data_IF_117714732473
#
_entry.id   IF_117714732473
#
_cell.length_a   1.000
_cell.length_b   1.000
_cell.length_c   1.000
_cell.angle_alpha   90.00
_cell.angle_beta   90.00
_cell.angle_gamma   90.00
#
_symmetry.space_group_name_H-M   'P 1'
#
loop_
_entity.id
_entity.type
_entity.pdbx_description
1 polymer ?
#
# COMPACT_ATOMS: atom_id res chain seq x y z
N UNK A 1 18.29 -14.56 -2.57
CA UNK A 1 16.68 -15.01 -2.07
C UNK A 1 16.35 -14.67 -3.71
N UNK A 2 15.81 -14.03 -4.18
CA UNK A 2 15.08 -14.24 -5.49
C UNK A 2 15.49 -15.39 -7.02
N UNK A 3 16.81 -15.13 -6.92
CA UNK A 3 17.73 -16.13 -7.77
C UNK A 3 17.60 -17.61 -7.29
N UNK A 4 17.48 -17.41 -6.00
CA UNK A 4 17.45 -18.92 -5.05
C UNK A 4 15.80 -19.79 -4.99
N UNK A 5 14.75 -18.62 -5.53
CA UNK A 5 13.65 -19.23 -6.20
C UNK A 5 13.79 -20.07 -7.20
N UNK A 6 14.34 -19.04 -8.40
CA UNK A 6 14.55 -20.04 -9.67
C UNK A 6 15.47 -21.14 -9.44
N UNK A 7 16.37 -20.86 -9.33
CA UNK A 7 17.74 -21.94 -9.44
C UNK A 7 16.97 -22.91 -8.88
N UNK A 8 16.15 -23.34 -7.63
CA UNK A 8 15.55 -24.32 -6.54
C UNK A 8 13.86 -24.99 -7.18
N UNK A 9 13.74 -23.79 -7.95
CA UNK A 9 12.39 -24.13 -8.73
C UNK A 9 11.12 -24.02 -8.30
N UNK A 10 11.13 -22.93 -7.14
CA UNK A 10 10.37 -23.30 -5.82
C UNK A 10 8.73 -22.93 -6.87
N UNK A 11 8.66 -22.25 -7.70
CA UNK A 11 7.45 -21.92 -8.45
C UNK A 11 6.07 -23.01 -9.04
N UNK A 12 7.64 -24.10 -9.50
CA UNK A 12 7.20 -25.22 -10.26
C UNK A 12 7.05 -26.64 -9.03
N UNK A 13 8.23 -26.43 -8.12
CA UNK A 13 7.73 -27.21 -6.93
C UNK A 13 5.60 -26.85 -6.40
N UNK A 14 6.23 -25.82 -5.71
CA UNK A 14 4.40 -25.14 -5.69
C UNK A 14 3.63 -25.55 -6.57
N UNK A 15 3.42 -25.33 -7.83
CA UNK A 15 2.73 -25.70 -8.78
C UNK A 15 2.44 -27.41 -8.78
N UNK A 16 3.34 -28.06 -9.46
CA UNK A 16 3.65 -29.68 -8.61
C UNK A 16 2.77 -30.10 -7.50
N UNK A 17 3.12 -29.42 -6.40
CA UNK A 17 2.24 -29.54 -5.19
C UNK A 17 0.56 -29.47 -4.95
N UNK A 18 0.55 -28.54 -5.78
CA UNK A 18 -0.85 -28.51 -5.62
C UNK A 18 -1.37 -28.95 -6.63
N UNK A 19 -1.26 -29.21 -7.94
CA UNK A 19 -1.61 -30.05 -8.84
C UNK A 19 -1.50 -31.81 -7.66
N UNK A 20 -0.87 -32.26 -6.93
CA UNK A 20 -0.82 -33.44 -6.63
C UNK A 20 -1.70 -33.13 -5.74
N UNK A 21 -2.33 -32.10 -4.76
CA UNK A 21 -3.17 -32.09 -4.18
C UNK A 21 -4.68 -32.42 -4.50
N UNK A 22 -4.58 -31.53 -5.82
CA UNK A 22 -5.76 -31.69 -6.31
C UNK A 22 -6.06 -33.08 -7.12
N UNK A 23 -5.49 -33.92 -7.14
CA UNK A 23 -5.61 -34.94 -8.05
C UNK A 23 -5.68 -35.96 -7.05
N UNK A 24 -5.07 -35.66 -5.92
CA UNK A 24 -5.30 -36.69 -4.26
C UNK A 24 -6.87 -36.63 -3.86
N UNK A 25 -7.55 -35.15 -3.94
CA UNK A 25 -8.35 -34.99 -3.57
C UNK A 25 -9.56 -35.63 -4.49
N UNK A 26 -9.52 -35.73 -6.25
CA UNK A 26 -10.46 -35.93 -6.69
C UNK A 26 -10.59 -37.82 -6.86
N UNK A 27 -9.21 -38.20 -6.65
CA UNK A 27 -9.22 -40.23 -6.00
C UNK A 27 -10.07 -40.41 -5.46
N UNK A 28 -9.53 -39.43 -3.62
CA UNK A 28 -10.56 -39.74 -2.64
C UNK A 28 -11.47 -39.27 -2.69
N UNK A 29 -12.46 -38.59 -3.51
CA UNK A 29 -13.92 -38.20 -3.74
C UNK A 29 -14.29 -39.29 -4.21
N UNK A 30 -13.75 -39.73 -5.52
CA UNK A 30 -14.05 -40.98 -5.84
C UNK A 30 -14.20 -42.23 -5.00
N UNK A 31 -13.17 -42.43 -4.40
CA UNK A 31 -13.46 -43.81 -2.83
C UNK A 31 -14.12 -43.81 -2.16
N UNK A 32 -14.45 -42.74 -1.70
CA UNK A 32 -14.74 -42.11 -0.29
C UNK A 32 -16.04 -40.90 -0.87
N UNK A 33 -17.32 -41.20 -1.04
CA UNK A 33 -18.49 -40.51 -1.83
C UNK A 33 -18.78 -39.61 -0.45
N UNK A 34 -18.97 -39.89 1.14
CA UNK A 34 -18.96 -39.40 2.07
C UNK A 34 -17.99 -37.89 2.04
N UNK A 35 -16.43 -37.66 1.26
CA UNK A 35 -15.84 -36.62 1.31
C UNK A 35 -16.49 -35.53 0.32
N UNK A 36 -17.57 -36.10 -0.53
CA UNK A 36 -18.31 -35.09 -1.25
C UNK A 36 -19.62 -34.50 -0.73
N UNK A 37 -19.44 -34.17 1.10
CA UNK A 37 -20.53 -33.59 1.74
C UNK A 37 -19.88 -32.27 1.90
N UNK A 38 -20.50 -30.88 1.91
CA UNK A 38 -19.88 -29.67 2.42
C UNK A 38 -19.16 -29.78 3.61
N UNK A 39 -19.10 -30.44 4.97
CA UNK A 39 -18.19 -30.10 5.38
C UNK A 39 -16.91 -30.52 5.50
N UNK A 40 -16.56 -31.44 4.66
CA UNK A 40 -15.45 -32.40 4.20
C UNK A 40 -14.78 -31.66 2.87
N UNK A 41 -15.22 -31.06 2.35
CA UNK A 41 -14.61 -29.71 1.38
C UNK A 41 -13.71 -28.62 2.15
N UNK A 42 -14.70 -28.29 3.33
CA UNK A 42 -13.97 -26.87 3.72
C UNK A 42 -12.85 -27.82 4.93
N UNK A 43 -13.04 -28.80 5.74
CA UNK A 43 -11.85 -29.52 6.24
C UNK A 43 -10.10 -30.11 5.12
N UNK A 44 -10.57 -30.68 3.80
CA UNK A 44 -9.93 -30.26 2.98
C UNK A 44 -9.00 -28.81 2.47
N UNK A 45 -10.28 -27.94 2.24
CA UNK A 45 -9.92 -26.77 1.97
C UNK A 45 -8.47 -26.17 2.83
N UNK A 46 -9.04 -26.02 4.23
CA UNK A 46 -8.14 -25.83 5.29
C UNK A 46 -6.63 -26.69 5.34
N UNK A 47 -6.97 -27.99 4.74
CA UNK A 47 -5.43 -29.07 4.65
C UNK A 47 -4.41 -28.50 3.81
N UNK A 48 -5.19 -28.34 2.76
CA UNK A 48 -4.71 -28.18 1.38
C UNK A 48 -4.14 -27.05 1.56
N UNK A 49 -4.56 -26.26 2.27
CA UNK A 49 -3.85 -24.58 2.25
C UNK A 49 -2.95 -24.58 3.32
N UNK A 50 -2.68 -24.90 4.77
CA UNK A 50 -2.25 -25.64 5.42
C UNK A 50 -1.08 -26.13 4.68
N UNK A 51 -1.19 -27.23 4.31
CA UNK A 51 0.25 -27.56 3.31
C UNK A 51 0.92 -27.25 2.46
N UNK A 52 0.31 -26.33 1.42
CA UNK A 52 0.55 -25.41 0.50
C UNK A 52 1.59 -24.27 1.48
N UNK A 53 0.99 -23.70 2.04
CA UNK A 53 1.51 -22.58 3.28
C UNK A 53 2.55 -23.35 3.55
N UNK A 54 2.83 -24.43 4.45
CA UNK A 54 4.21 -25.25 4.78
C UNK A 54 4.75 -25.25 3.51
N UNK A 55 4.53 -25.65 2.56
CA UNK A 55 5.94 -25.28 1.35
C UNK A 55 6.25 -24.02 0.80
N UNK A 56 5.40 -22.97 1.10
CA UNK A 56 5.63 -21.75 0.92
C UNK A 56 6.89 -21.16 2.22
N UNK A 57 7.03 -21.30 3.45
CA UNK A 57 7.74 -21.30 4.11
C UNK A 57 9.16 -22.28 4.40
N UNK A 58 8.96 -22.96 3.83
CA UNK A 58 10.60 -24.07 3.15
C UNK A 58 11.13 -23.52 2.29
N UNK A 59 10.21 -22.98 0.95
CA UNK A 59 10.89 -22.58 0.03
C UNK A 59 11.65 -21.55 0.35
N UNK A 60 11.14 -20.43 1.32
CA UNK A 60 11.14 -19.18 2.07
C UNK A 60 13.10 -19.55 2.23
N UNK A 61 12.90 -20.37 3.29
CA UNK A 61 14.14 -20.79 3.99
C UNK A 61 15.22 -21.55 3.15
N UNK A 62 14.79 -22.23 2.10
CA UNK A 62 15.63 -22.62 1.17
C UNK A 62 16.61 -21.46 0.36
N UNK A 63 15.42 -20.33 0.00
CA UNK A 63 15.81 -19.62 -0.96
C UNK A 63 17.25 -18.59 0.21
N UNK A 64 16.64 -18.33 1.36
CA UNK A 64 17.75 -17.52 2.12
C UNK A 64 18.58 -17.99 1.95
N UNK A 65 18.80 -19.33 2.08
CA UNK A 65 20.23 -19.81 2.22
C UNK A 65 20.91 -20.34 1.25
N UNK A 66 20.09 -20.51 -0.08
CA UNK A 66 21.12 -20.06 -1.45
C UNK A 66 20.93 -18.88 -1.61
N UNK A 67 20.82 -17.55 -0.82
CA UNK A 67 21.13 -16.63 -1.21
C UNK A 67 22.34 -15.99 -0.68
N UNK A 68 22.95 -16.59 0.63
CA UNK A 68 23.08 -16.65 1.31
C UNK A 68 25.19 -16.49 0.84
N UNK A 69 24.48 -18.13 0.14
CA UNK A 69 25.76 -18.85 -0.53
C UNK A 69 25.77 -18.09 -1.29
N UNK A 70 25.53 -17.62 -2.90
CA UNK A 70 25.65 -16.76 -3.61
C UNK A 70 26.31 -15.26 -3.51
N UNK A 71 25.90 -14.99 -2.84
CA UNK A 71 26.51 -13.58 -1.77
C UNK A 71 27.87 -14.22 -1.84
N UNK A 72 28.73 -15.19 -0.72
CA UNK A 72 29.27 -15.56 -0.22
C UNK A 72 30.44 -15.89 -1.76
N UNK A 73 30.37 -16.74 -2.23
CA UNK A 73 30.26 -17.17 -3.94
C UNK A 73 31.10 -16.31 -4.80
N UNK A 74 29.85 -14.76 -4.97
CA UNK A 74 30.12 -13.62 -5.53
C UNK A 74 31.17 -12.45 -5.44
N UNK A 75 31.74 -12.69 -4.01
CA UNK A 75 32.40 -12.14 -3.22
C UNK A 75 31.69 -10.69 -2.79
N UNK A 76 30.71 -10.84 -2.43
CA UNK A 76 29.68 -10.16 -1.47
C UNK A 76 29.72 -10.48 0.07
N UNK A 77 29.42 -9.84 1.12
CA UNK A 77 29.24 -10.10 2.45
C UNK A 77 27.95 -10.98 2.55
N UNK A 78 28.09 -12.08 2.88
CA UNK A 78 26.55 -12.80 3.47
C UNK A 78 25.62 -12.09 4.68
N UNK A 79 26.51 -11.83 5.38
CA UNK A 79 25.63 -10.98 6.56
C UNK A 79 24.75 -9.94 6.24
N UNK A 80 25.16 -9.33 4.70
CA UNK A 80 24.19 -8.55 4.91
C UNK A 80 22.35 -8.48 4.19
N UNK A 81 22.44 -9.53 4.16
CA UNK A 81 20.84 -10.34 4.34
C UNK A 81 20.44 -9.92 5.69
N UNK A 82 21.01 -10.20 6.68
CA UNK A 82 20.34 -9.41 7.97
C UNK A 82 20.41 -8.28 7.85
N UNK A 83 20.40 -7.14 6.91
CA UNK A 83 20.19 -5.84 6.73
C UNK A 83 18.62 -5.70 6.23
N UNK A 84 18.69 -6.28 5.41
CA UNK A 84 17.69 -6.55 4.49
C UNK A 84 16.01 -7.38 5.44
N UNK A 85 16.18 -8.40 6.29
CA UNK A 85 15.68 -8.50 7.37
C UNK A 85 15.13 -7.66 8.46
N UNK A 86 16.07 -6.97 8.89
CA UNK A 86 16.29 -6.34 9.55
C UNK A 86 14.96 -5.04 8.96
N UNK A 87 15.11 -4.24 7.49
CA UNK A 87 14.98 -3.36 6.96
C UNK A 87 13.24 -3.81 7.04
N UNK A 88 12.83 -5.75 6.74
CA UNK A 88 11.45 -5.93 6.51
C UNK A 88 11.07 -5.50 7.65
N UNK A 89 11.58 -6.13 8.97
CA UNK A 89 10.99 -5.95 10.21
C UNK A 89 10.51 -4.75 10.48
N UNK A 90 11.15 -3.74 10.00
CA UNK A 90 11.23 -2.30 10.73
C UNK A 90 9.83 -1.68 9.23
N UNK A 91 9.62 -2.38 8.21
CA UNK A 91 8.30 -1.86 7.44
C UNK A 91 7.07 -2.31 8.19
N UNK A 92 7.58 -4.03 8.48
CA UNK A 92 6.06 -4.44 9.40
C UNK A 92 5.40 -3.36 10.53
N UNK A 93 6.64 -3.27 11.17
CA UNK A 93 6.17 -2.70 12.57
C UNK A 93 5.52 -1.32 12.01
N UNK A 94 6.48 -0.17 11.46
CA UNK A 94 5.39 1.00 10.41
C UNK A 94 4.69 0.82 9.97
N UNK A 95 4.16 -0.46 9.48
CA UNK A 95 2.75 -0.64 8.78
C UNK A 95 1.47 -0.80 9.99
N UNK A 96 2.20 -1.74 10.88
CA UNK A 96 0.97 -1.77 11.88
C UNK A 96 0.65 -0.74 12.79
N UNK A 97 1.71 0.21 13.18
CA UNK A 97 1.49 1.62 13.65
C UNK A 97 0.52 2.57 12.68
N UNK A 98 0.21 2.49 11.30
CA UNK A 98 0.00 2.96 10.58
C UNK A 98 -1.11 2.68 9.99
N UNK A 99 -1.67 1.18 10.24
CA UNK A 99 -2.96 0.88 10.63
C UNK A 99 -3.69 0.93 11.73
N UNK A 100 -2.87 0.81 12.78
CA UNK A 100 -3.84 1.52 14.17
C UNK A 100 -4.05 2.71 14.03
N UNK A 101 -3.44 3.66 14.01
CA UNK A 101 -3.76 5.18 13.58
C UNK A 101 -5.13 5.45 12.78
N UNK A 102 -5.23 4.45 11.70
CA UNK A 102 -6.30 4.46 11.02
C UNK A 102 -7.28 3.68 11.45
N UNK A 103 -7.50 3.22 12.77
CA UNK A 103 -8.35 2.33 13.37
C UNK A 103 -8.19 1.42 12.89
N UNK A 104 -7.66 0.76 12.02
CA UNK A 104 -7.94 -0.91 11.49
C UNK A 104 -6.85 -1.59 12.08
N UNK A 105 -7.16 -3.08 12.09
CA UNK A 105 -6.18 -4.26 12.27
C UNK A 105 -5.02 -4.35 11.23
N UNK A 106 -3.75 -4.68 11.90
CA UNK A 106 -2.71 -4.99 10.86
C UNK A 106 -3.24 -6.04 10.24
N UNK A 107 -3.44 -6.21 9.09
CA UNK A 107 -3.29 -7.50 8.06
C UNK A 107 -2.30 -7.92 7.48
N UNK A 108 -1.16 -7.86 8.43
CA UNK A 108 0.28 -8.02 8.31
C UNK A 108 0.12 -7.09 6.58
N UNK A 109 2.07 -6.87 6.55
CA UNK A 109 2.23 -6.14 5.35
C UNK A 109 1.94 -6.51 4.00
N UNK A 110 0.56 -6.18 2.95
CA UNK A 110 0.77 -6.67 1.76
C UNK A 110 0.95 -6.00 0.63
N UNK A 111 2.18 -6.57 0.64
CA UNK A 111 4.25 -5.97 -0.17
C UNK A 111 3.68 -7.92 -1.01
N UNK A 112 5.04 -7.46 -2.06
CA UNK A 112 5.33 -8.72 -2.05
C UNK A 112 5.94 -9.71 -1.79
N UNK A 113 5.82 -9.59 -0.30
CA UNK A 113 7.06 -10.67 0.83
C UNK A 113 5.54 -10.71 2.31
N UNK A 114 3.80 -11.14 1.37
CA UNK A 114 3.28 -10.93 2.17
C UNK A 114 3.09 -12.93 2.95
N UNK A 115 3.72 -13.51 1.69
CA UNK A 115 4.07 -14.67 1.88
C UNK A 115 5.18 -15.86 2.54
N UNK A 116 5.92 -14.73 3.21
CA UNK A 116 7.48 -15.57 3.68
C UNK A 116 6.93 -15.89 5.64
N UNK A 117 7.57 -16.99 5.99
CA UNK A 117 7.70 -16.64 7.67
C UNK A 117 7.97 -15.69 8.30
N UNK A 118 7.75 -15.86 9.44
CA UNK A 118 8.25 -14.53 10.32
C UNK A 118 9.50 -14.17 10.26
N UNK A 119 9.55 -13.06 10.80
CA UNK A 119 11.21 -12.43 10.60
C UNK A 119 12.46 -13.09 11.43
N UNK A 120 11.38 -13.38 12.61
CA UNK A 120 12.47 -13.79 13.60
C UNK A 120 12.93 -15.36 13.32
N UNK A 121 12.14 -16.30 12.77
CA UNK A 121 12.74 -17.19 12.24
C UNK A 121 13.56 -17.15 10.61
N UNK A 122 13.50 -16.47 10.03
CA UNK A 122 14.25 -16.10 8.73
C UNK A 122 15.64 -15.80 9.07
N UNK A 123 15.56 -14.69 9.99
CA UNK A 123 16.63 -14.08 10.92
C UNK A 123 18.04 -15.08 11.76
N UNK A 124 17.06 -16.37 12.21
CA UNK A 124 17.96 -17.12 12.73
C UNK A 124 18.65 -18.29 11.66
N UNK A 125 17.66 -18.44 10.58
CA UNK A 125 18.44 -19.56 9.70
C UNK A 125 19.37 -18.51 9.02
N UNK A 126 19.31 -17.44 8.31
CA UNK A 126 20.16 -16.27 7.63
C UNK A 126 21.41 -16.10 8.63
N UNK A 127 21.67 -16.01 9.86
CA UNK A 127 22.79 -15.90 10.76
C UNK A 127 23.36 -17.21 10.23
N UNK A 128 22.98 -18.54 10.51
CA UNK A 128 23.18 -19.98 10.95
C UNK A 128 23.94 -20.33 9.35
N UNK A 129 23.20 -19.91 8.40
CA UNK A 129 23.88 -20.23 6.68
C UNK A 129 25.12 -18.86 6.76
N UNK A 130 25.06 -17.71 7.01
CA UNK A 130 26.25 -16.64 6.72
C UNK A 130 27.12 -17.16 7.33
N UNK A 131 27.18 -17.72 8.47
CA UNK A 131 28.38 -18.13 9.35
C UNK A 131 29.21 -19.09 9.22
N UNK A 132 28.24 -19.98 8.44
CA UNK A 132 29.37 -20.79 7.47
C UNK A 132 30.19 -20.31 6.16
N UNK A 133 30.09 -19.50 6.36
CA UNK A 133 31.33 -18.03 5.15
C UNK A 133 31.62 -17.31 6.19
N UNK A 134 32.17 -17.58 7.09
CA UNK A 134 33.29 -16.66 7.60
C UNK A 134 34.04 -15.76 6.83
N UNK A 135 35.05 -16.78 6.50
CA UNK A 135 36.14 -15.59 5.37
C UNK A 135 35.06 -14.93 4.23
N UNK A 136 34.21 -14.90 3.79
CA UNK A 136 33.42 -14.12 3.03
C UNK A 136 32.96 -13.23 3.46
N UNK A 137 32.85 -12.59 5.18
CA UNK A 137 32.81 -11.53 5.97
C UNK A 137 33.12 -9.85 5.78
N UNK A 138 34.19 -10.30 4.64
CA UNK A 138 34.76 -9.53 4.54
C UNK A 138 35.04 -8.50 3.31
N UNK A 139 33.56 -9.31 2.29
CA UNK A 139 32.93 -9.25 0.92
C UNK A 139 32.50 -7.42 0.69
N UNK A 140 32.42 -7.69 -0.42
CA UNK A 140 31.80 -6.45 -0.84
C UNK A 140 30.30 -5.86 -0.39
N UNK A 141 29.79 -4.79 0.19
CA UNK A 141 28.36 -4.04 0.26
C UNK A 141 28.19 -3.28 -0.73
N UNK A 142 29.28 -2.84 -1.60
CA UNK A 142 28.88 -1.98 -2.44
C UNK A 142 28.20 -0.62 -2.35
N UNK A 143 27.91 -0.36 -1.03
CA UNK A 143 26.75 0.90 -0.41
C UNK A 143 27.32 2.52 -1.43
N UNK A 144 28.14 2.61 -1.88
CA UNK A 144 28.38 3.64 -2.73
C UNK A 144 27.52 3.60 -4.28
N UNK A 145 27.64 2.22 -4.81
CA UNK A 145 27.79 2.13 -5.97
C UNK A 145 26.20 1.55 -6.16
N UNK A 146 25.52 1.43 -5.28
CA UNK A 146 24.16 1.34 -4.76
C UNK A 146 23.34 2.63 -4.43
N UNK A 147 23.46 3.25 -3.75
CA UNK A 147 23.19 4.85 -3.63
C UNK A 147 23.29 5.70 -5.05
N UNK A 148 24.72 5.48 -6.51
CA UNK A 148 24.33 6.34 -6.91
C UNK A 148 23.28 6.13 -8.44
N UNK A 149 23.28 4.66 -8.11
CA UNK A 149 22.08 3.86 -8.75
C UNK A 149 20.42 4.27 -8.53
N UNK A 150 20.51 4.26 -7.75
CA UNK A 150 18.78 4.56 -6.85
C UNK A 150 18.71 6.19 -6.96
N UNK A 151 19.31 6.54 -7.15
CA UNK A 151 19.30 8.54 -7.13
C UNK A 151 18.59 9.02 -8.65
N UNK A 152 17.44 9.68 -8.03
CA UNK A 152 16.53 10.20 -8.95
C UNK A 152 15.55 8.86 -9.52
N UNK A 153 15.97 7.72 -8.89
CA UNK A 153 14.35 6.99 -8.85
C UNK A 153 13.28 7.66 -8.11
N UNK A 154 11.87 7.43 -9.05
CA UNK A 154 10.69 7.41 -8.50
C UNK A 154 10.49 7.29 -7.19
N UNK A 155 9.88 7.51 -6.22
CA UNK A 155 9.33 7.32 -4.60
C UNK A 155 7.78 7.52 -4.74
N UNK A 156 7.46 6.44 -4.35
CA UNK A 156 5.72 6.57 -4.02
C UNK A 156 4.94 5.95 -5.63
N UNK A 157 4.21 7.26 -5.70
CA UNK A 157 3.03 7.46 -6.75
C UNK A 157 3.78 7.67 -7.78
N UNK A 158 3.12 7.04 -8.73
CA UNK A 158 3.78 7.58 -10.81
C UNK A 158 2.94 8.55 -10.84
N UNK A 159 3.40 9.40 -11.85
CA UNK A 159 2.32 10.37 -12.67
C UNK A 159 1.30 10.20 -13.09
N UNK A 160 1.11 8.99 -13.17
CA UNK A 160 -0.27 8.45 -14.05
C UNK A 160 -0.64 7.91 -13.37
N UNK A 161 -0.76 7.53 -12.08
CA UNK A 161 -1.62 7.26 -11.13
C UNK A 161 -1.61 8.09 -9.65
N UNK A 162 -2.06 9.10 -10.06
CA UNK A 162 -1.81 10.89 -9.59
C UNK A 162 -0.76 10.62 -8.18
N UNK A 163 -0.51 12.00 -7.68
CA UNK A 163 0.08 12.58 -7.04
C UNK A 163 -0.03 12.81 -6.06
N UNK A 164 -0.38 12.37 -4.26
CA UNK A 164 -0.28 13.17 -3.16
C UNK A 164 0.56 14.14 -2.55
N UNK A 165 -0.26 15.40 -2.26
CA UNK A 165 1.02 16.29 -1.73
C UNK A 165 -0.20 16.98 -0.26
N UNK A 166 0.74 16.70 0.72
CA UNK A 166 -0.30 17.20 1.69
C UNK A 166 -1.20 16.41 2.04
N UNK A 167 -2.02 17.26 1.77
CA UNK A 167 -3.76 16.93 1.41
C UNK A 167 -4.59 16.72 0.38
N UNK A 168 -3.63 17.12 -0.77
CA UNK A 168 -4.09 17.67 -1.88
C UNK A 168 -3.60 16.24 -3.13
N UNK A 169 -4.86 16.37 -3.95
CA UNK A 169 -4.58 15.03 -4.99
C UNK A 169 -4.30 15.88 -6.19
N UNK A 170 -3.38 15.56 -7.16
CA UNK A 170 -2.86 16.01 -8.63
C UNK A 170 -3.07 14.56 -9.41
N UNK A 171 -4.09 14.94 -10.11
CA UNK A 171 -3.64 13.17 -11.56
C UNK A 171 -3.50 14.08 -12.41
N UNK A 172 -2.53 13.98 -13.25
CA UNK A 172 -1.83 14.82 -14.47
C UNK A 172 -2.71 13.72 -15.74
N UNK A 173 -2.88 12.80 -15.91
CA UNK A 173 -3.52 11.92 -16.97
C UNK A 173 -4.86 12.75 -17.01
N UNK A 174 -5.47 12.74 -15.96
CA UNK A 174 -7.18 12.82 -16.00
C UNK A 174 -7.73 14.34 -15.83
N UNK A 175 -6.39 15.35 -15.80
CA UNK A 175 -6.39 16.58 -15.31
C UNK A 175 -7.43 17.43 -13.95
N UNK A 176 -7.22 16.28 -12.94
CA UNK A 176 -8.13 16.61 -12.35
C UNK A 176 -7.18 17.29 -10.82
N UNK A 177 -7.54 17.94 -9.61
CA UNK A 177 -7.24 18.18 -8.55
C UNK A 177 -8.20 18.42 -7.62
N UNK A 178 -7.69 17.48 -6.54
CA UNK A 178 -9.08 17.51 -5.27
C UNK A 178 -8.31 17.66 -3.47
N UNK A 179 -8.87 18.12 -2.60
CA UNK A 179 -8.28 18.33 -1.29
C UNK A 179 -9.25 17.48 -0.51
N UNK A 180 -8.31 16.88 0.77
CA UNK A 180 -8.96 16.18 1.06
C UNK A 180 -8.72 16.67 3.21
N UNK A 181 -9.74 16.25 3.50
CA UNK A 181 -9.51 17.16 4.72
C UNK A 181 -8.05 17.10 5.83
N UNK A 182 -8.09 17.90 6.52
CA UNK A 182 -6.98 17.88 7.70
C UNK A 182 -6.63 17.09 8.42
N UNK A 183 -5.34 16.44 8.38
CA UNK A 183 -5.08 14.82 10.05
C UNK A 183 -5.72 13.99 8.81
N UNK A 184 -6.79 13.46 7.93
CA UNK A 184 -7.34 12.70 7.31
C UNK A 184 -5.43 11.64 6.89
N UNK A 185 -5.78 10.52 6.79
CA UNK A 185 -4.79 9.76 6.07
C UNK A 185 -5.03 9.19 4.62
N UNK A 186 -4.41 9.76 3.81
CA UNK A 186 -4.91 9.06 2.32
C UNK A 186 -4.15 8.23 1.56
N UNK A 187 -4.95 7.36 1.39
CA UNK A 187 -4.33 6.22 0.43
C UNK A 187 -4.62 5.79 -0.71
N UNK A 188 -3.86 6.43 -1.73
CA UNK A 188 -3.85 6.19 -3.31
C UNK A 188 -3.37 4.62 -3.93
N UNK A 189 -4.86 4.19 -4.63
CA UNK A 189 -4.85 3.01 -4.93
C UNK A 189 -5.18 3.18 -6.96
N UNK A 190 -4.67 2.10 -7.78
CA UNK A 190 -4.98 1.87 -8.63
C UNK A 190 -6.33 2.44 -9.66
N UNK A 191 -7.21 2.19 -8.60
CA UNK A 191 -8.81 2.95 -9.04
C UNK A 191 -9.28 3.41 -8.32
N UNK A 192 -8.41 3.80 -7.26
CA UNK A 192 -10.02 4.93 -6.19
C UNK A 192 -8.85 5.47 -5.27
N UNK A 193 -9.28 6.61 -4.47
CA UNK A 193 -8.62 6.83 -3.19
C UNK A 193 -9.32 6.76 -2.05
N UNK A 194 -8.97 6.53 -0.88
CA UNK A 194 -9.18 6.52 0.09
C UNK A 194 -8.55 7.14 1.44
N UNK A 195 -9.63 7.97 1.56
CA UNK A 195 -8.91 8.75 2.72
C UNK A 195 -9.58 8.36 4.06
N UNK A 196 -8.85 8.35 5.69
CA UNK A 196 -9.14 7.93 6.78
C UNK A 196 -9.28 8.89 7.61
N UNK A 197 -10.26 8.95 8.31
CA UNK A 197 -9.83 10.36 9.59
C UNK A 197 -9.29 9.39 10.68
N UNK A 198 -8.82 9.87 11.53
CA UNK A 198 -8.22 9.62 12.69
C UNK A 198 -8.68 7.96 13.59
N UNK A 199 -8.74 7.50 13.87
CA UNK A 199 -8.94 6.51 14.62
C UNK A 199 -10.40 5.71 13.76
N UNK A 200 -10.15 5.36 12.43
CA UNK A 200 -11.14 4.91 11.66
C UNK A 200 -12.30 5.46 11.96
N UNK A 201 -12.71 5.95 12.38
CA UNK A 201 -13.82 6.84 12.74
C UNK A 201 -15.33 7.85 11.01
N UNK A 202 -14.34 7.93 9.85
CA UNK A 202 -14.49 8.35 9.22
C UNK A 202 -13.69 7.60 8.05
N UNK A 203 -14.66 7.87 6.54
CA UNK A 203 -13.59 7.72 5.77
C UNK A 203 -14.55 8.26 4.54
N UNK A 204 -13.56 8.43 3.38
CA UNK A 204 -13.76 9.40 2.22
C UNK A 204 -13.52 8.08 1.12
N UNK A 205 -14.15 6.75 0.11
CA UNK A 205 -13.62 6.43 -0.91
C UNK A 205 -14.22 7.29 -2.29
N UNK A 206 -13.47 7.59 -2.94
CA UNK A 206 -13.33 8.58 -4.06
C UNK A 206 -13.05 7.29 -5.34
N UNK A 207 -13.72 6.94 -6.16
CA UNK A 207 -13.63 6.51 -7.73
C UNK A 207 -14.10 7.34 -8.63
N UNK A 208 -13.81 7.07 -9.91
CA UNK A 208 -13.77 7.67 -11.46
C UNK A 208 -14.73 6.10 -11.79
N UNK A 209 -15.74 6.82 -13.15
CA UNK A 209 -16.19 5.88 -13.89
C UNK A 209 -16.69 6.74 -14.83
N UNK A 210 -16.89 6.11 -16.39
CA UNK A 210 -17.53 6.94 -17.24
C UNK A 210 -18.79 7.09 -16.91
N UNK A 211 -19.29 8.84 -17.28
CA UNK A 211 -20.85 9.26 -17.24
C UNK A 211 -21.51 8.97 -18.57
N UNK A 212 -23.07 8.28 -18.07
CA UNK A 212 -24.11 8.40 -18.71
C UNK A 212 -24.48 10.24 -19.50
N UNK A 213 -23.96 10.58 -20.67
CA UNK A 213 -24.41 11.99 -20.94
C UNK A 213 -26.17 12.49 -21.12
N UNK A 214 -26.72 11.50 -20.83
CA UNK A 214 -28.17 11.56 -20.49
C UNK A 214 -28.45 11.91 -19.03
N UNK A 215 -28.05 11.27 -18.24
CA UNK A 215 -28.38 11.63 -17.01
C UNK A 215 -27.71 12.70 -16.18
N UNK A 216 -28.42 13.72 -15.22
CA UNK A 216 -27.80 14.26 -14.43
C UNK A 216 -27.03 13.28 -13.30
N UNK A 217 -26.44 14.30 -12.51
CA UNK A 217 -25.25 13.87 -11.27
C UNK A 217 -26.18 12.95 -10.47
N UNK A 218 -27.62 13.50 -10.11
CA UNK A 218 -28.82 13.02 -9.04
C UNK A 218 -29.06 11.76 -10.20
N UNK A 219 -29.98 11.41 -11.15
CA UNK A 219 -30.11 10.71 -12.13
C UNK A 219 -28.94 9.57 -12.17
N UNK A 220 -27.94 9.90 -12.41
CA UNK A 220 -26.71 9.11 -11.80
C UNK A 220 -26.57 8.12 -10.90
N UNK A 221 -26.90 8.61 -9.65
CA UNK A 221 -27.08 7.92 -8.33
C UNK A 221 -28.32 7.03 -8.32
N UNK A 222 -29.23 7.65 -8.82
CA UNK A 222 -30.34 6.81 -8.56
C UNK A 222 -30.43 5.83 -9.36
N UNK A 223 -29.91 5.73 -11.04
CA UNK A 223 -29.99 4.77 -12.24
C UNK A 223 -29.08 4.07 -12.29
N UNK A 224 -27.90 4.94 -12.20
CA UNK A 224 -26.24 3.49 -12.68
C UNK A 224 -25.89 3.43 -11.31
N UNK A 225 -25.79 4.25 -9.89
CA UNK A 225 -25.50 3.59 -8.44
C UNK A 225 -26.56 2.32 -7.77
N UNK A 226 -27.54 2.86 -8.49
CA UNK A 226 -28.86 2.63 -7.64
C UNK A 226 -29.22 2.69 -6.32
N UNK A 227 -28.22 3.96 -5.73
CA UNK A 227 -28.93 4.58 -4.64
C UNK A 227 -29.81 5.64 -4.84
N UNK A 228 -30.90 5.01 -4.01
CA UNK A 228 -32.12 5.61 -4.10
C UNK A 228 -32.80 6.04 -2.37
N UNK A 229 -33.91 7.11 -2.57
CA UNK A 229 -34.25 7.19 -1.26
C UNK A 229 -33.20 8.41 -0.68
N UNK A 230 -32.46 9.18 -1.44
CA UNK A 230 -31.64 10.15 -0.43
C UNK A 230 -32.47 11.36 -0.12
N UNK A 231 -31.86 11.39 1.04
CA UNK A 231 -32.22 12.34 2.28
C UNK A 231 -31.22 13.88 2.04
N UNK A 232 -31.58 14.47 2.83
CA UNK A 232 -30.94 15.86 2.36
C UNK A 232 -30.19 16.20 0.80
N UNK A 233 -30.89 15.75 0.07
CA UNK A 233 -30.36 15.71 -1.40
C UNK A 233 -29.96 17.29 -1.77
N UNK A 234 -29.01 17.55 -2.49
CA UNK A 234 -28.62 19.30 -2.82
C UNK A 234 -28.09 19.28 -4.43
N UNK A 235 -28.12 20.00 -5.03
CA UNK A 235 -26.81 20.06 -6.06
C UNK A 235 -25.64 20.70 -5.59
N UNK A 236 -24.48 20.50 -6.05
CA UNK A 236 -23.25 20.77 -6.22
C UNK A 236 -22.53 21.20 -6.80
N UNK A 237 -22.90 22.85 -6.75
CA UNK A 237 -21.78 23.09 -8.70
C UNK A 237 -21.39 24.00 -7.08
N UNK A 238 -19.21 23.16 -7.73
CA UNK A 238 -18.55 23.80 -7.29
C UNK A 238 -17.68 23.95 -8.83
N UNK A 239 -16.80 24.95 -8.23
CA UNK A 239 -15.73 25.16 -9.64
C UNK A 239 -15.80 24.60 -11.19
N UNK A 240 -17.31 25.59 -11.05
CA UNK A 240 -17.84 25.24 -12.58
C UNK A 240 -18.46 23.94 -12.83
N UNK A 241 -17.79 22.70 -11.79
CA UNK A 241 -18.61 21.57 -12.30
C UNK A 241 -19.98 21.40 -11.59
N UNK A 242 -21.11 20.11 -12.74
CA UNK A 242 -21.79 19.64 -12.11
C UNK A 242 -22.17 18.41 -10.99
N UNK A 243 -22.65 18.85 -9.75
CA UNK A 243 -22.56 17.69 -9.22
C UNK A 243 -23.79 17.46 -8.53
N UNK A 244 -24.04 16.56 -7.60
CA UNK A 244 -25.24 16.22 -6.65
C UNK A 244 -24.75 15.22 -5.90
N UNK A 245 -25.43 15.78 -4.44
CA UNK A 245 -24.93 15.13 -2.86
C UNK A 245 -26.19 15.04 -2.27
N UNK A 246 -26.14 13.70 -1.66
CA UNK A 246 -27.52 13.15 -0.95
C UNK A 246 -26.82 12.42 0.13
N UNK A 247 -27.46 12.21 1.43
CA UNK A 247 -27.36 11.21 2.69
C UNK A 247 -28.09 10.00 2.20
N UNK A 248 -27.76 8.65 2.58
CA UNK A 248 -28.40 7.70 2.29
C UNK A 248 -28.75 7.12 3.51
N UNK A 249 -28.86 5.81 3.93
CA UNK A 249 -28.75 4.80 4.77
C UNK A 249 -27.83 3.20 4.58
N UNK A 250 -26.86 3.18 4.27
CA UNK A 250 -25.70 2.04 4.79
C UNK A 250 -25.98 0.93 5.65
N UNK A 251 -26.13 -0.02 5.51
CA UNK A 251 -26.34 -1.29 6.25
C UNK A 251 -27.20 -0.56 8.26
N UNK A 252 -28.03 0.53 8.20
CA UNK A 252 -28.49 1.00 9.02
C UNK A 252 -27.77 2.44 9.76
N UNK A 253 -26.42 2.79 8.61
CA UNK A 253 -25.75 4.15 8.82
C UNK A 253 -25.96 4.71 8.23
N UNK A 254 -25.81 5.88 8.65
CA UNK A 254 -26.29 7.31 7.78
C UNK A 254 -24.99 7.39 6.41
N UNK A 255 -24.78 7.41 5.29
CA UNK A 255 -23.62 7.35 4.39
C UNK A 255 -24.01 8.77 3.64
N UNK A 256 -22.77 9.44 3.38
CA UNK A 256 -22.92 10.58 2.08
C UNK A 256 -22.38 9.35 1.24
N UNK A 257 -23.29 10.02 -0.37
CA UNK A 257 -23.07 10.00 -1.89
C UNK A 257 -23.05 11.66 -2.24
N UNK A 258 -21.77 11.27 -2.72
CA UNK A 258 -21.38 12.42 -3.72
C UNK A 258 -21.16 11.99 -5.28
N UNK A 259 -21.51 12.69 -6.75
CA UNK A 259 -21.26 12.92 -7.98
C UNK A 259 -20.79 14.02 -8.48
N UNK A 260 -19.72 14.40 -8.78
CA UNK A 260 -19.41 15.45 -9.25
C UNK A 260 -18.74 14.63 -11.34
N UNK A 261 -19.55 15.43 -11.54
CA UNK A 261 -19.03 15.30 -13.25
C UNK A 261 -18.12 16.07 -13.68
N UNK A 262 -16.89 15.76 -14.49
CA UNK A 262 -15.84 16.73 -14.89
C UNK A 262 -15.42 15.74 -16.61
N UNK A 263 -15.67 16.51 -17.29
CA UNK A 263 -15.15 15.80 -18.82
C UNK A 263 -16.11 14.76 -19.04
N UNK A 264 -15.66 13.27 -19.26
CA UNK A 264 -16.56 12.34 -19.45
C UNK A 264 -16.60 11.28 -18.14
N UNK A 265 -16.18 11.83 -17.17
CA UNK A 265 -15.80 11.24 -16.36
C UNK A 265 -17.26 11.40 -14.93
N UNK A 266 -17.78 10.49 -14.28
CA UNK A 266 -18.20 10.76 -13.02
C UNK A 266 -17.04 10.60 -11.91
N UNK A 267 -16.88 11.50 -11.25
CA UNK A 267 -16.47 10.85 -9.36
C UNK A 267 -17.23 10.61 -8.59
N UNK A 268 -16.78 9.40 -8.04
CA UNK A 268 -18.36 9.43 -7.38
C UNK A 268 -17.23 9.52 -5.75
N UNK A 269 -18.04 9.84 -4.85
CA UNK A 269 -17.33 10.20 -3.50
C UNK A 269 -18.52 9.12 -2.58
N UNK A 270 -18.03 8.15 -1.97
CA UNK A 270 -18.64 7.42 -0.59
C UNK A 270 -18.20 7.56 0.35
N UNK A 271 -18.69 7.81 1.51
CA UNK A 271 -18.11 8.71 2.46
C UNK A 271 -19.00 8.45 3.20
N UNK A 272 -18.37 7.83 4.80
CA UNK A 272 -19.24 7.13 5.58
C UNK A 272 -18.46 7.22 7.08
N UNK A 273 -19.52 6.67 8.33
CA UNK A 273 -19.10 6.93 9.99
C UNK A 273 -18.84 5.55 10.61
N UNK A 274 -17.65 5.53 11.57
CA UNK A 274 -17.99 4.22 12.30
C UNK A 274 -18.78 4.19 13.42
N UNK A 275 -19.30 5.34 13.72
CA UNK A 275 -20.85 5.31 14.92
C UNK A 275 -21.52 6.77 14.14
N UNK A 276 -22.72 6.31 13.88
CA UNK A 276 -23.83 7.23 13.56
C UNK A 276 -23.97 8.56 14.23
N UNK A 277 -23.70 8.31 15.25
CA UNK A 277 -23.84 10.06 16.19
C UNK A 277 -22.52 10.67 15.57
N UNK A 278 -21.32 10.60 15.04
CA UNK A 278 -20.61 11.74 14.96
C UNK A 278 -20.89 11.79 13.04
N UNK A 279 -21.70 11.38 12.53
CA UNK A 279 -21.85 11.71 11.07
C UNK A 279 -22.22 13.08 10.74
N UNK A 280 -23.04 13.51 11.91
CA UNK A 280 -23.07 15.16 11.36
C UNK A 280 -21.84 16.31 11.64
N UNK A 281 -20.49 15.68 12.36
CA UNK A 281 -19.37 16.41 12.52
C UNK A 281 -19.04 15.57 11.03
N UNK A 282 -18.50 14.87 10.57
CA UNK A 282 -18.13 14.92 9.76
C UNK A 282 -18.80 14.53 8.26
N UNK A 283 -20.01 15.04 7.83
CA UNK A 283 -20.77 15.35 7.06
C UNK A 283 -20.09 16.97 6.20
N UNK A 284 -19.96 17.74 7.00
CA UNK A 284 -19.32 18.88 6.39
C UNK A 284 -18.29 18.73 5.48
N UNK A 285 -17.33 17.96 5.92
CA UNK A 285 -16.10 17.63 5.15
C UNK A 285 -16.31 16.85 4.50
N UNK A 286 -16.83 15.86 4.17
CA UNK A 286 -17.48 14.81 3.18
C UNK A 286 -17.82 15.75 2.17
N UNK A 287 -18.67 17.08 2.15
CA UNK A 287 -18.95 17.96 1.12
C UNK A 287 -17.95 18.56 0.70
N UNK A 288 -17.33 19.21 1.68
CA UNK A 288 -15.81 20.53 1.09
C UNK A 288 -14.94 19.33 0.69
N UNK A 289 -14.93 18.59 0.72
CA UNK A 289 -13.91 17.33 -0.22
C UNK A 289 -14.23 17.25 -1.31
N UNK A 290 -15.71 16.97 -2.01
CA UNK A 290 -16.44 16.93 -3.50
C UNK A 290 -16.21 17.99 -3.90
N UNK A 291 -16.60 18.84 -2.49
CA UNK A 291 -17.14 20.41 -3.74
C UNK A 291 -15.12 21.14 -3.99
N UNK A 292 -14.76 20.55 -3.42
CA UNK A 292 -12.62 21.02 -4.04
C UNK A 292 -12.14 20.53 -5.22
N UNK A 293 -13.11 19.43 -5.54
CA UNK A 293 -12.91 18.35 -7.27
C UNK A 293 -13.05 20.54 -7.96
N UNK A 294 -11.74 20.01 -8.94
CA UNK A 294 -11.63 20.89 -9.99
C UNK A 294 -10.69 20.72 -10.86
N UNK A 295 -10.94 20.84 -12.26
CA UNK A 295 -9.62 20.88 -12.89
C UNK A 295 -8.36 21.09 -13.20
N UNK A 296 -7.15 20.54 -12.85
CA UNK A 296 -6.15 20.64 -12.93
C UNK A 296 -5.40 22.19 -12.93
N UNK A 297 -4.94 22.91 -12.56
CA UNK A 297 -4.95 24.68 -13.03
C UNK A 297 -3.30 24.56 -13.25
N UNK A 298 -2.70 25.30 -14.56
CA UNK A 298 -1.50 25.29 -14.78
C UNK A 298 -0.22 25.35 -13.56
N UNK A 299 -1.14 26.74 -12.36
CA UNK A 299 0.11 26.35 -11.57
C UNK A 299 0.35 25.38 -10.53
N UNK A 300 -0.99 24.02 -10.64
CA UNK A 300 -0.53 22.92 -10.32
C UNK A 300 -0.20 22.04 -10.94
N UNK A 301 0.27 22.05 -12.03
CA UNK A 301 0.83 21.06 -13.08
C UNK A 301 2.13 20.64 -12.61
N UNK A 302 2.73 21.59 -11.65
CA UNK A 302 4.19 21.41 -11.03
C UNK A 302 4.02 20.68 -9.78
N UNK A 303 3.03 20.87 -9.36
CA UNK A 303 3.10 19.76 -8.23
C UNK A 303 2.46 18.17 -8.52
N UNK A 304 1.63 18.20 -9.50
CA UNK A 304 1.54 16.87 -9.90
C UNK A 304 2.77 15.84 -10.24
N UNK A 305 3.83 16.20 -10.03
CA UNK A 305 5.27 15.55 -11.05
C UNK A 305 5.72 14.73 -9.16
N UNK A 306 6.24 13.24 -9.77
CA UNK A 306 6.05 12.34 -9.40
C UNK A 306 7.66 12.90 -8.04
N UNK A 307 7.54 12.29 -7.04
CA UNK A 307 8.61 12.87 -5.97
C UNK A 307 10.08 11.74 -6.34
N UNK A 308 11.15 12.17 -5.84
CA UNK A 308 12.32 11.49 -6.31
C UNK A 308 13.22 11.05 -4.89
N UNK A 309 14.27 9.92 -4.85
CA UNK A 309 14.69 9.66 -4.45
C UNK A 309 16.43 10.81 -4.57
N UNK A 310 16.63 11.68 -3.96
CA UNK A 310 17.85 12.34 -4.05
C UNK A 310 18.87 11.70 -2.90
N UNK A 311 19.81 11.44 -3.39
CA UNK A 311 21.16 11.23 -2.51
C UNK A 311 22.31 12.07 -2.21
N UNK A 312 22.17 12.50 -0.61
CA UNK A 312 22.78 13.62 -0.47
C UNK A 312 24.06 13.55 0.16
N UNK A 313 24.85 13.89 0.74
CA UNK A 313 26.00 14.29 2.05
C UNK A 313 24.96 14.69 2.71
N UNK A 314 24.77 14.23 4.13
CA UNK A 314 24.27 15.10 5.45
C UNK A 314 25.03 16.11 6.05
N UNK A 315 24.62 17.45 5.76
CA UNK A 315 24.90 18.77 6.34
C UNK A 315 24.62 18.78 8.01
N UNK A 316 25.16 19.95 8.30
CA UNK A 316 24.67 20.09 10.04
C UNK A 316 23.86 20.90 10.11
N UNK A 317 23.04 21.82 9.07
CA UNK A 317 21.84 21.61 9.36
C UNK A 317 20.05 20.40 8.73
N UNK A 318 20.85 19.58 8.39
CA UNK A 318 20.10 18.08 8.26
C UNK A 318 19.65 17.36 8.95
N UNK A 319 18.53 17.00 9.41
CA UNK A 319 17.00 16.41 10.11
C UNK A 319 16.31 15.82 9.40
N UNK A 320 16.12 14.43 9.97
CA UNK A 320 14.86 14.05 9.16
C UNK A 320 13.25 15.16 9.22
N UNK A 321 13.48 15.92 10.37
CA UNK A 321 12.29 17.06 10.27
C UNK A 321 12.34 18.08 9.43
N UNK A 322 13.52 18.57 9.03
CA UNK A 322 14.10 19.54 8.06
C UNK A 322 13.42 18.92 6.69
N UNK A 323 14.03 17.25 6.54
CA UNK A 323 13.34 16.96 5.32
C UNK A 323 12.31 16.45 5.18
N UNK A 324 11.67 16.29 6.32
CA UNK A 324 10.59 15.98 5.91
C UNK A 324 9.39 17.04 5.65
N UNK A 325 9.88 18.18 5.93
CA UNK A 325 9.42 19.43 5.75
C UNK A 325 9.21 19.64 3.92
N UNK A 326 10.09 19.49 3.64
CA UNK A 326 10.58 19.56 2.23
C UNK A 326 9.89 18.35 1.02
N UNK A 327 9.48 17.12 1.43
CA UNK A 327 9.85 16.05 1.09
C UNK A 327 8.79 15.88 0.84
N UNK A 328 7.52 16.76 0.97
CA UNK A 328 5.95 16.11 0.88
C UNK A 328 5.69 14.78 0.78
N UNK A 329 5.89 14.18 1.33
CA UNK A 329 6.04 12.94 2.18
C UNK A 329 4.52 13.13 2.81
N UNK A 330 3.32 12.17 2.42
CA UNK A 330 1.86 12.36 3.29
C UNK A 330 2.03 11.00 4.12
N UNK A 331 1.83 10.68 5.20
CA UNK A 331 1.30 9.99 6.33
C UNK A 331 2.77 9.43 6.96
N UNK A 332 2.97 10.22 8.28
CA UNK A 332 4.23 10.21 8.63
C UNK A 332 5.40 10.25 8.44
N UNK A 333 5.79 11.51 7.74
CA UNK A 333 6.98 11.34 6.83
C UNK A 333 8.25 11.34 7.64
N UNK A 334 8.63 11.95 8.93
CA UNK A 334 10.05 11.36 9.50
C UNK A 334 10.06 9.72 9.55
N UNK A 335 8.93 9.00 9.84
CA UNK A 335 9.11 8.01 9.89
C UNK A 335 9.33 7.05 8.61
N UNK A 336 8.30 7.77 7.77
CA UNK A 336 9.31 7.15 6.22
C UNK A 336 10.20 7.66 5.68
N UNK A 337 10.89 8.29 5.94
CA UNK A 337 12.49 8.97 6.02
C UNK A 337 13.73 7.90 6.70
N UNK A 338 13.27 7.64 7.97
CA UNK A 338 13.92 6.68 8.62
C UNK A 338 14.09 5.20 8.31
N UNK A 339 13.03 5.14 7.79
CA UNK A 339 12.49 3.73 6.96
C UNK A 339 13.52 3.43 5.69
N UNK A 340 13.65 4.30 4.79
CA UNK A 340 13.93 4.54 3.79
C UNK A 340 15.71 4.18 4.13
N UNK A 341 16.04 5.28 5.31
CA UNK A 341 17.74 5.30 5.52
C UNK A 341 17.95 3.99 6.15
N UNK A 342 17.31 2.90 6.44
CA UNK A 342 17.60 1.68 7.60
C UNK A 342 17.91 2.67 9.14
N UNK A 343 17.31 3.44 9.66
CA UNK A 343 17.38 4.10 10.99
C UNK A 343 16.01 4.45 11.76
N UNK A 344 15.24 3.35 11.14
CA UNK A 344 13.55 3.44 12.31
C UNK A 344 14.31 2.52 13.52
N UNK A 345 13.30 3.04 14.38
CA UNK A 345 12.32 4.29 14.72
C UNK A 345 13.12 5.48 14.98
N UNK A 346 14.31 5.18 15.42
CA UNK A 346 14.78 6.53 16.61
C UNK A 346 16.22 7.14 15.85
N UNK A 347 16.55 6.36 15.09
CA UNK A 347 17.78 6.49 14.32
C UNK A 347 17.93 8.27 13.61
N UNK A 348 19.03 8.20 13.59
CA UNK A 348 19.60 10.23 13.03
C UNK A 348 20.49 10.21 12.16
N UNK A 349 20.49 11.43 11.43
CA UNK A 349 21.19 11.74 10.51
C UNK A 349 22.45 11.53 10.57
N UNK A 350 22.64 11.19 10.38
CA UNK A 350 25.07 11.23 10.54
C UNK A 350 25.67 12.37 9.91
N UNK A 351 26.22 12.97 10.73
CA UNK A 351 27.04 14.28 9.79
C UNK A 351 28.11 13.92 8.81
N UNK A 352 28.11 13.98 7.37
CA UNK A 352 29.24 13.40 6.06
C UNK A 352 28.93 12.32 5.57
N UNK A 353 27.64 11.52 5.79
CA UNK A 353 27.25 10.15 5.72
C UNK A 353 25.95 10.82 4.72
N UNK A 354 26.25 10.14 3.42
CA UNK A 354 25.52 10.05 2.06
C UNK A 354 24.25 9.50 2.97
N UNK A 355 23.06 9.69 2.46
CA UNK A 355 21.38 9.52 2.77
C UNK A 355 20.58 9.92 1.74
N UNK A 356 19.43 9.26 1.65
CA UNK A 356 18.26 9.61 1.01
C UNK A 356 17.63 10.66 1.38
N UNK A 357 17.08 11.56 1.13
CA UNK A 357 15.83 12.48 0.72
C UNK A 357 15.01 12.22 0.07
N UNK A 358 13.91 12.46 0.03
CA UNK A 358 12.77 12.72 -1.03
C UNK A 358 12.83 14.11 -1.40
N UNK A 359 12.71 14.73 -2.62
CA UNK A 359 12.21 16.11 -3.17
C UNK A 359 11.03 15.40 -4.17
#
# INVERSE_FOLDING_TARGET
HEIGHVTARHGVRQQSAAQAADIGYTISSILFPELRTAPSQDAFNIFSGALLSGYGREHELESDRLGAEYLARAGYNPQAMLGVIKVLKDQEIFAAEEARKQGRENQGYHGLFASHPDNDTRLQEVVAEADKYVGAHNGKTNRTGYLNQINGMIFGDNEEQGILFDRNFYHLPMRFALTFPKGWQVNNQPTSLLAVAAGGNAFIKMGAMDIDRRLSPKQFIEQHLKVSRLKAGKELNSSGLKGYTGVFEDQGRPARITVVFLDKQAFVFFAGVKNSDEFKRFDKEFIETAASLHHLRADEVVLAKAKQIEVVTVGKQDSYASWAKLSHITNSPVMQLRLLNGQYPKGELILGQRAKRIQ
#
